data_IF_250684630003
#
_entry.id   IF_250684630003
#
_cell.length_a   1.000
_cell.length_b   1.000
_cell.length_c   1.000
_cell.angle_alpha   90.00
_cell.angle_beta   90.00
_cell.angle_gamma   90.00
#
_symmetry.space_group_name_H-M   'P 1'
#
loop_
_entity.id
_entity.type
_entity.pdbx_description
1 polymer ?
#
# COMPACT_ATOMS: atom_id res chain seq x y z
N UNK A 1 -4.00 2.57 12.20
CA UNK A 1 -3.33 3.07 11.06
C UNK A 1 -2.85 1.52 11.29
N UNK A 2 -2.32 1.37 10.14
CA UNK A 2 -1.39 -0.21 9.89
C UNK A 2 -0.49 -0.08 8.82
N UNK A 3 0.87 -0.48 9.23
CA UNK A 3 2.19 -0.33 7.81
C UNK A 3 3.16 -1.41 8.00
N UNK A 4 3.26 -1.40 6.41
CA UNK A 4 4.04 -2.49 6.53
C UNK A 4 3.74 -4.10 6.59
N UNK A 5 4.13 -4.70 7.86
CA UNK A 5 3.61 -5.99 7.49
C UNK A 5 2.40 -5.90 8.59
N UNK A 6 1.88 -4.98 9.47
CA UNK A 6 0.64 -5.29 10.38
C UNK A 6 -0.42 -5.66 8.89
N UNK A 7 -0.33 -4.95 7.57
CA UNK A 7 -1.61 -4.88 6.72
C UNK A 7 -1.35 -6.82 6.13
N UNK A 8 -2.33 -7.63 7.04
CA UNK A 8 -2.61 -9.03 6.57
C UNK A 8 -3.50 -9.23 5.44
N UNK A 9 -3.87 -8.67 4.76
CA UNK A 9 -5.06 -9.07 3.12
C UNK A 9 -4.49 -9.58 2.02
N UNK A 10 -4.97 -9.76 1.58
CA UNK A 10 -4.81 -10.99 0.22
C UNK A 10 -4.29 -9.79 -0.89
N UNK A 11 -5.36 -9.02 -1.43
CA UNK A 11 -4.75 -7.58 -1.98
C UNK A 11 -5.27 -6.32 -1.52
N UNK A 12 -4.67 -4.95 -1.97
CA UNK A 12 -5.16 -3.84 -1.33
C UNK A 12 -4.92 -2.99 -2.51
N UNK A 13 -5.67 -1.94 -2.62
CA UNK A 13 -5.58 -0.72 -3.82
C UNK A 13 -5.07 0.11 -3.39
N UNK A 14 -3.37 0.03 -4.29
CA UNK A 14 -2.44 0.73 -4.20
C UNK A 14 -2.04 2.12 -5.03
N UNK A 15 -2.08 3.07 -4.40
CA UNK A 15 -1.82 4.47 -4.73
C UNK A 15 -0.03 4.88 -3.94
N UNK A 16 0.65 5.40 -5.22
CA UNK A 16 1.76 6.12 -5.12
C UNK A 16 1.53 7.50 -5.07
N UNK A 17 1.87 7.96 -3.18
CA UNK A 17 1.98 9.44 -3.18
C UNK A 17 3.09 10.06 -3.60
N UNK A 18 4.14 9.66 -4.15
CA UNK A 18 5.26 10.18 -4.25
C UNK A 18 5.24 10.82 -5.98
N UNK A 19 4.61 9.76 -6.67
CA UNK A 19 4.34 10.26 -8.17
C UNK A 19 2.88 10.40 -8.48
N UNK A 20 1.85 10.29 -7.62
CA UNK A 20 0.64 10.64 -7.89
C UNK A 20 -0.11 9.73 -8.47
N UNK A 21 0.27 8.73 -8.84
CA UNK A 21 -0.10 7.31 -9.91
C UNK A 21 -0.88 6.26 -8.89
N UNK A 22 -1.96 6.11 -9.86
CA UNK A 22 -2.61 4.74 -8.97
C UNK A 22 -2.10 3.73 -9.82
N UNK A 23 -1.26 2.96 -9.09
CA UNK A 23 -1.25 1.97 -9.17
C UNK A 23 -2.15 0.32 -9.16
N UNK A 24 -3.54 0.89 -8.66
CA UNK A 24 -4.95 -0.04 -9.07
C UNK A 24 -4.94 -0.95 -7.62
N UNK A 25 -5.20 -2.22 -8.06
CA UNK A 25 -5.60 -3.22 -6.96
C UNK A 25 -4.34 -4.15 -7.45
N UNK A 26 -3.70 -4.02 -6.69
CA UNK A 26 -2.13 -5.54 -6.16
C UNK A 26 -2.82 -6.28 -5.10
N UNK A 27 -1.45 -7.53 -5.06
CA UNK A 27 -1.45 -8.20 -4.12
C UNK A 27 -0.55 -7.70 -2.92
N UNK A 28 -0.84 -7.50 -1.82
CA UNK A 28 0.07 -7.15 -0.61
C UNK A 28 1.87 -7.30 -0.57
N UNK A 29 2.26 -8.45 -1.12
CA UNK A 29 3.27 -9.04 -1.45
C UNK A 29 3.91 -7.97 -2.52
N UNK A 30 2.93 -7.61 -3.78
CA UNK A 30 3.48 -6.76 -4.84
C UNK A 30 3.66 -5.21 -3.91
N UNK A 31 3.11 -4.90 -3.09
CA UNK A 31 2.50 -3.18 -2.61
C UNK A 31 4.08 -3.31 -1.86
N UNK A 32 4.04 -4.28 -0.71
CA UNK A 32 5.76 -4.66 0.32
C UNK A 32 6.65 -3.99 -0.28
N UNK A 33 6.81 -4.96 -2.00
CA UNK A 33 7.79 -5.46 -2.83
C UNK A 33 8.35 -3.20 -3.18
N UNK A 34 7.73 -3.11 -4.08
CA UNK A 34 7.17 -1.59 -4.35
C UNK A 34 8.13 -0.75 -3.62
N UNK A 35 7.22 -1.20 -1.95
CA UNK A 35 7.43 0.01 -0.84
C UNK A 35 9.51 -0.55 -0.46
N UNK A 36 9.82 -1.45 -0.42
CA UNK A 36 10.86 -1.55 -0.44
C UNK A 36 12.27 -1.51 -1.37
N UNK A 37 11.75 -1.90 -2.37
CA UNK A 37 12.62 -1.12 -3.67
C UNK A 37 12.49 0.86 -4.15
N UNK A 38 11.76 1.06 -2.99
CA UNK A 38 11.76 2.60 -3.44
C UNK A 38 11.98 3.35 -1.84
N UNK A 39 12.13 2.39 -1.32
CA UNK A 39 12.68 3.00 0.12
C UNK A 39 11.55 3.81 1.04
N UNK A 40 10.43 3.56 0.57
CA UNK A 40 9.08 3.87 1.20
C UNK A 40 8.03 3.20 2.44
N UNK A 41 7.22 3.47 2.52
CA UNK A 41 6.45 2.94 3.68
C UNK A 41 4.91 2.41 3.14
N UNK A 42 4.55 1.53 3.14
CA UNK A 42 3.11 0.81 3.07
C UNK A 42 2.47 1.20 3.75
N UNK A 43 1.53 2.09 3.82
CA UNK A 43 0.18 2.34 4.93
C UNK A 43 -0.87 2.29 4.32
N UNK A 44 -1.55 1.70 5.36
CA UNK A 44 -2.95 1.85 5.33
C UNK A 44 -3.82 2.59 5.69
N UNK A 45 -4.87 3.53 5.07
CA UNK A 45 -5.07 5.06 4.84
C UNK A 45 -6.74 4.70 5.38
N UNK A 46 -7.03 3.54 4.67
CA UNK A 46 -8.72 2.87 4.41
C UNK A 46 -9.04 1.47 4.70
N UNK A 47 -9.01 1.74 5.75
CA UNK A 47 -8.99 -0.37 6.27
C UNK A 47 -10.65 -0.54 5.77
N UNK A 48 -11.79 -0.26 5.54
CA UNK A 48 -13.21 -0.12 5.48
C UNK A 48 -13.30 -0.14 4.23
N UNK A 49 -12.18 0.11 2.85
CA UNK A 49 -12.69 -0.29 1.70
C UNK A 49 -12.24 -1.74 1.09
N UNK A 50 -13.17 -2.26 0.30
CA UNK A 50 -13.28 -3.19 -0.68
C UNK A 50 -12.57 -3.47 -1.55
N UNK A 51 -11.00 -3.58 -1.89
CA UNK A 51 -10.46 -3.84 -1.14
C UNK A 51 -9.51 -2.60 -0.41
N UNK A 52 -9.02 -3.30 0.85
CA UNK A 52 -8.68 -1.78 1.38
C UNK A 52 -7.63 -0.90 0.87
N UNK A 53 -7.51 0.55 0.81
CA UNK A 53 -6.70 1.50 0.55
C UNK A 53 -5.20 1.56 1.06
N UNK A 54 -3.97 0.88 0.42
CA UNK A 54 -2.72 1.41 0.78
C UNK A 54 -2.06 2.25 0.30
N UNK A 55 -1.46 3.43 0.58
CA UNK A 55 -0.49 4.49 0.07
C UNK A 55 1.42 4.14 0.48
N UNK A 56 1.90 3.96 -1.10
CA UNK A 56 3.26 4.39 -0.52
C UNK A 56 3.68 5.92 -0.23
N UNK A 57 3.96 6.01 0.80
CA UNK A 57 4.66 7.53 1.32
C UNK A 57 6.04 7.04 2.15
N UNK A 58 6.70 8.15 2.53
CA UNK A 58 7.85 8.03 3.30
C UNK A 58 6.87 8.97 4.49
N UNK A 59 7.09 7.65 5.98
CA UNK A 59 6.07 7.60 6.75
C UNK A 59 6.94 7.30 8.17
#
# INVERSE_FOLDING_TARGET
MRINDQIRVATVRLFDDTTGEQLGIVSIDKARELATQRELDLVEVAPQAQPPVCRLMDY
#
